data_IF_980602234069
#
_entry.id   IF_980602234069
#
_cell.length_a   1.000
_cell.length_b   1.000
_cell.length_c   1.000
_cell.angle_alpha   90.00
_cell.angle_beta   90.00
_cell.angle_gamma   90.00
#
_symmetry.space_group_name_H-M   'P 1'
#
loop_
_entity.id
_entity.type
_entity.pdbx_description
1 polymer ?
#
# COMPACT_ATOMS: atom_id res chain seq x y z
N UNK A 1 1.39 8.47 -9.59
CA UNK A 1 2.06 7.43 -8.84
C UNK A 1 3.22 7.50 -7.73
N UNK A 2 2.86 7.02 -6.75
CA UNK A 2 4.00 6.78 -5.77
C UNK A 2 4.27 5.89 -5.57
N UNK A 3 5.79 5.58 -5.67
CA UNK A 3 5.69 4.23 -5.09
C UNK A 3 6.81 4.00 -3.74
N UNK A 4 5.93 3.54 -3.04
CA UNK A 4 7.00 3.48 -1.79
C UNK A 4 7.54 2.19 -1.37
N UNK A 5 9.05 2.29 -1.54
CA UNK A 5 9.89 1.01 -1.70
C UNK A 5 10.38 1.09 -0.09
N UNK A 6 9.06 0.96 0.85
CA UNK A 6 8.88 0.50 2.08
C UNK A 6 7.66 -0.18 2.61
N UNK A 7 7.83 -1.08 3.95
CA UNK A 7 6.72 -1.95 4.26
C UNK A 7 5.65 -1.04 4.58
N UNK A 8 4.35 -1.76 4.70
CA UNK A 8 3.47 -0.93 5.24
C UNK A 8 3.86 -1.03 7.13
N UNK A 9 3.72 0.16 7.32
CA UNK A 9 3.71 0.76 8.76
C UNK A 9 2.88 1.97 8.97
N UNK A 10 2.64 1.89 10.76
CA UNK A 10 1.64 3.33 10.51
C UNK A 10 1.99 4.75 9.91
N UNK A 11 3.34 5.04 10.40
CA UNK A 11 4.37 6.03 9.56
C UNK A 11 4.24 6.64 8.58
N UNK A 12 4.07 5.45 7.77
CA UNK A 12 4.19 5.52 6.49
C UNK A 12 2.88 6.34 5.72
N UNK A 13 1.77 5.12 6.18
CA UNK A 13 0.34 5.70 6.11
C UNK A 13 -0.20 7.19 6.32
N UNK A 14 0.67 7.45 7.45
CA UNK A 14 0.26 8.88 7.75
C UNK A 14 1.05 10.36 6.99
N UNK A 15 1.63 9.70 6.67
CA UNK A 15 3.01 10.53 5.53
C UNK A 15 2.18 10.89 4.08
N UNK A 16 1.69 9.66 3.89
CA UNK A 16 0.72 9.16 2.50
C UNK A 16 -0.40 10.36 2.79
N UNK A 17 -1.35 10.07 4.14
CA UNK A 17 -2.14 10.82 4.30
C UNK A 17 -2.44 12.30 4.07
N UNK A 18 -1.37 12.93 4.92
CA UNK A 18 -1.14 14.02 5.05
C UNK A 18 -0.82 14.76 3.54
N UNK A 19 0.51 13.99 2.85
CA UNK A 19 0.34 14.39 1.26
C UNK A 19 -1.03 14.40 0.51
N UNK A 20 -1.88 13.53 0.40
CA UNK A 20 -3.07 13.47 -0.21
C UNK A 20 -3.52 15.05 0.38
N UNK A 21 -3.51 15.66 1.35
CA UNK A 21 -4.42 16.28 2.10
C UNK A 21 -3.78 17.65 1.29
N UNK A 22 -2.30 17.80 1.20
CA UNK A 22 -1.50 18.65 1.19
C UNK A 22 -1.78 18.58 -0.60
N UNK A 23 -1.73 18.23 -1.46
CA UNK A 23 -1.36 18.26 -2.93
C UNK A 23 -2.93 18.21 -3.90
N UNK A 24 -4.25 18.48 -2.94
CA UNK A 24 -5.10 18.42 -4.16
C UNK A 24 -5.34 17.38 -4.30
N UNK A 25 -5.55 16.13 -3.82
CA UNK A 25 -6.14 14.83 -4.35
C UNK A 25 -5.80 14.43 -6.18
N UNK A 26 -3.81 15.08 -6.22
CA UNK A 26 -3.34 14.45 -7.49
C UNK A 26 -3.52 13.29 -7.77
N UNK A 27 -2.79 12.40 -5.96
CA UNK A 27 -2.29 11.24 -6.43
C UNK A 27 -3.13 10.11 -6.26
N UNK A 28 -3.25 9.43 -7.48
CA UNK A 28 -4.08 8.60 -8.01
C UNK A 28 -4.11 7.15 -7.72
N UNK A 29 -2.32 6.36 -7.71
CA UNK A 29 -2.15 5.31 -7.44
C UNK A 29 -0.48 5.28 -6.10
N UNK A 30 -0.70 4.24 -5.24
CA UNK A 30 0.58 4.14 -4.42
C UNK A 30 0.65 2.74 -4.41
N UNK A 31 1.98 2.26 -4.35
CA UNK A 31 2.59 1.09 -4.62
C UNK A 31 3.27 1.29 -2.98
N UNK A 32 3.20 -0.16 -2.69
CA UNK A 32 3.51 -0.59 -0.63
C UNK A 32 4.25 -1.75 -1.17
N UNK A 33 5.22 -1.83 -0.74
CA UNK A 33 5.04 -3.55 0.26
C UNK A 33 4.74 -3.73 1.49
N UNK A 34 4.31 -5.25 1.15
CA UNK A 34 4.19 -6.22 2.89
C UNK A 34 2.93 -6.08 3.16
N UNK A 35 1.79 -5.67 2.09
CA UNK A 35 0.10 -5.91 2.11
C UNK A 35 -0.30 -7.07 2.62
N UNK A 36 0.57 -8.11 3.03
CA UNK A 36 0.01 -9.48 3.55
C UNK A 36 0.38 -9.43 4.95
N UNK A 37 0.96 -8.20 5.43
CA UNK A 37 1.16 -7.81 6.71
C UNK A 37 0.00 -7.82 7.62
N UNK A 38 -0.18 -8.43 9.26
CA UNK A 38 -1.36 -8.39 9.71
C UNK A 38 -1.21 -6.76 10.02
N UNK A 39 -1.83 -5.97 10.05
CA UNK A 39 -2.10 -4.63 10.63
C UNK A 39 -3.10 -4.44 11.65
N UNK A 40 -2.66 -3.59 12.40
CA UNK A 40 -3.77 -3.03 13.72
C UNK A 40 -4.95 -2.14 12.90
N UNK A 41 -5.64 -2.12 14.39
CA UNK A 41 -7.05 -1.37 13.82
C UNK A 41 -6.72 0.39 13.31
N UNK A 42 -5.47 0.74 13.42
CA UNK A 42 -5.03 2.25 13.46
C UNK A 42 -4.32 2.14 12.24
N UNK A 43 -3.74 1.27 11.72
CA UNK A 43 -3.30 0.90 10.15
C UNK A 43 -4.19 0.74 9.66
N UNK A 44 -5.31 0.15 9.71
CA UNK A 44 -6.73 -0.60 9.27
C UNK A 44 -7.28 0.53 8.75
N UNK A 45 -7.33 1.86 9.75
CA UNK A 45 -8.57 2.69 10.12
C UNK A 45 -7.51 4.18 9.14
N UNK A 46 -6.29 4.08 8.73
CA UNK A 46 -5.35 4.96 8.29
C UNK A 46 -5.61 4.94 6.83
N UNK A 47 -5.66 3.19 6.29
CA UNK A 47 -5.97 2.54 4.87
C UNK A 47 -7.11 3.09 4.28
N UNK A 48 -8.11 2.98 5.34
CA UNK A 48 -9.48 3.39 4.75
C UNK A 48 -9.60 4.64 4.22
N UNK A 49 -9.00 5.42 5.62
CA UNK A 49 -8.73 6.86 4.81
C UNK A 49 -8.64 7.38 3.72
N UNK A 50 -7.24 6.76 3.31
CA UNK A 50 -6.09 7.10 2.12
C UNK A 50 -7.23 6.41 0.82
N UNK A 51 -8.28 4.98 1.24
CA UNK A 51 -8.72 4.46 -0.02
C UNK A 51 -10.43 5.41 -0.05
N UNK A 52 -11.18 6.17 0.89
CA UNK A 52 -11.86 7.31 0.73
C UNK A 52 -11.51 8.57 -0.20
N UNK A 53 -10.44 8.74 -0.16
CA UNK A 53 -9.60 10.06 -0.89
C UNK A 53 -9.54 9.41 -2.28
N UNK A 54 -10.24 7.94 -2.85
CA UNK A 54 -9.94 7.64 -4.09
C UNK A 54 -8.71 7.56 -4.90
N UNK A 55 -7.72 7.22 -3.91
CA UNK A 55 -5.94 6.89 -4.08
C UNK A 55 -6.27 4.90 -4.49
N UNK A 56 -5.88 4.35 -5.47
CA UNK A 56 -5.55 3.20 -4.95
C UNK A 56 -4.18 2.57 -4.93
N UNK A 57 -4.54 1.73 -3.81
CA UNK A 57 -3.08 1.53 -3.20
C UNK A 57 -2.90 -0.28 -3.74
N UNK A 58 -1.52 -0.18 -4.41
CA UNK A 58 -1.40 -1.81 -4.63
C UNK A 58 0.12 -2.25 -4.26
N UNK A 59 -0.45 -3.42 -4.51
CA UNK A 59 0.92 -3.99 -3.94
C UNK A 59 2.41 -3.99 -4.65
N UNK A 60 3.18 -3.74 -4.13
CA UNK A 60 4.55 -3.49 -5.17
C UNK A 60 5.65 -4.07 -4.41
N UNK A 61 6.26 -5.23 -5.62
CA UNK A 61 7.18 -6.09 -5.06
C UNK A 61 8.58 -5.49 -5.56
N UNK A 62 9.45 -5.04 -5.18
CA UNK A 62 10.89 -5.24 -5.64
C UNK A 62 11.14 -6.92 -5.86
N UNK A 63 11.32 -7.94 -5.25
CA UNK A 63 11.87 -8.55 -5.31
C UNK A 63 11.47 -9.79 -6.13
N UNK A 64 12.03 -10.38 -7.28
CA UNK A 64 11.04 -11.19 -7.97
C UNK A 64 11.01 -12.35 -7.91
N UNK A 65 11.71 -12.96 -6.62
CA UNK A 65 11.99 -14.14 -5.75
C UNK A 65 10.02 -14.46 -5.08
N UNK A 66 9.50 -13.28 -4.68
CA UNK A 66 8.60 -13.44 -4.01
C UNK A 66 7.43 -13.16 -5.11
N UNK A 67 7.34 -12.21 -6.23
CA UNK A 67 6.40 -12.73 -7.29
C UNK A 67 6.35 -14.32 -7.53
N UNK A 68 7.62 -15.17 -7.42
CA UNK A 68 7.23 -16.14 -8.03
C UNK A 68 6.86 -17.40 -7.05
N UNK A 69 6.75 -16.66 -5.65
CA UNK A 69 5.80 -17.62 -4.74
C UNK A 69 4.63 -17.17 -4.53
N UNK A 70 4.14 -16.04 -5.27
CA UNK A 70 2.72 -16.15 -5.32
C UNK A 70 1.94 -16.31 -6.92
N UNK A 71 2.38 -16.26 -7.55
CA UNK A 71 2.48 -17.35 -8.88
C UNK A 71 2.07 -18.56 -8.58
N UNK A 72 2.96 -19.26 -7.89
CA UNK A 72 3.16 -20.90 -7.43
C UNK A 72 1.82 -21.09 -6.58
N UNK A 73 1.42 -19.97 -5.85
CA UNK A 73 0.45 -20.23 -4.97
C UNK A 73 -1.44 -20.35 -5.14
N UNK A 74 -1.11 -19.28 -6.03
CA UNK A 74 -2.61 -18.89 -6.99
C UNK A 74 -2.64 -19.66 -8.38
N UNK A 75 -1.72 -20.47 -8.67
CA UNK A 75 -1.92 -21.61 -9.68
C UNK A 75 -2.36 -23.04 -8.87
N UNK A 76 -2.20 -22.96 -7.46
CA UNK A 76 -2.14 -23.80 -6.71
C UNK A 76 -3.94 -24.70 -5.85
N UNK A 77 -4.75 -23.54 -6.33
CA UNK A 77 -6.10 -22.95 -5.84
C UNK A 77 -6.92 -24.50 -6.64
#
# INVERSE_FOLDING_TARGET
MINLNYSVDYDILKIVLNYIERSNDNLKIIGIMGLDKKMNDEELKLLDQIKAKGVKIVEYYTDPLCVREIVIKTLRM
#
